data_IF_600479499673
#
_entry.id   IF_600479499673
#
_cell.length_a   1.000
_cell.length_b   1.000
_cell.length_c   1.000
_cell.angle_alpha   90.00
_cell.angle_beta   90.00
_cell.angle_gamma   90.00
#
_symmetry.space_group_name_H-M   'P 1'
#
loop_
_entity.id
_entity.type
_entity.pdbx_description
1 polymer ?
#
# COMPACT_ATOMS: atom_id res chain seq x y z
N UNK A 1 14.23 -1.35 -4.07
CA UNK A 1 14.90 -0.70 -2.87
C UNK A 1 15.97 0.68 -3.54
N UNK A 2 15.31 1.67 -3.32
CA UNK A 2 16.28 2.75 -3.78
C UNK A 2 16.91 2.70 -5.57
N UNK A 3 15.77 1.73 -6.32
CA UNK A 3 16.16 1.66 -7.44
C UNK A 3 17.19 0.55 -7.66
N UNK A 4 17.44 -0.03 -6.93
CA UNK A 4 18.23 -1.52 -6.75
C UNK A 4 17.05 -3.08 -6.88
N UNK A 5 17.41 -3.76 -7.99
CA UNK A 5 16.34 -5.00 -7.98
C UNK A 5 17.06 -5.65 -6.62
N UNK A 6 15.98 -6.35 -5.79
CA UNK A 6 16.12 -6.82 -4.41
C UNK A 6 16.35 -8.48 -4.57
N UNK A 7 15.21 -8.56 -5.63
CA UNK A 7 14.38 -10.10 -5.81
C UNK A 7 13.14 -10.07 -6.96
N UNK A 8 12.89 -11.24 -6.78
CA UNK A 8 10.70 -11.27 -7.38
C UNK A 8 10.28 -12.10 -6.41
N UNK A 9 8.78 -12.04 -6.66
CA UNK A 9 8.01 -12.66 -5.57
C UNK A 9 7.10 -13.60 -6.89
N UNK A 10 6.47 -14.92 -7.11
CA UNK A 10 5.89 -15.35 -7.62
C UNK A 10 4.86 -16.24 -7.27
N UNK A 11 3.51 -16.14 -7.88
CA UNK A 11 2.36 -17.13 -6.84
C UNK A 11 2.46 -18.94 -7.87
N UNK A 12 2.81 -20.01 -6.76
CA UNK A 12 2.59 -21.27 -7.21
C UNK A 12 0.92 -21.58 -7.89
N UNK A 13 0.17 -22.45 -8.24
CA UNK A 13 -0.80 -22.91 -8.76
C UNK A 13 -1.85 -23.34 -7.78
N UNK A 14 -0.94 -23.65 -6.26
CA UNK A 14 -1.98 -23.56 -4.81
C UNK A 14 -1.99 -22.14 -4.53
N UNK A 15 -1.19 -21.17 -5.18
CA UNK A 15 -1.69 -20.11 -3.99
C UNK A 15 -0.59 -19.47 -3.43
N UNK A 16 0.66 -20.50 -2.93
CA UNK A 16 1.65 -19.80 -2.22
C UNK A 16 2.39 -19.08 -2.71
N UNK A 17 2.75 -18.16 -2.21
CA UNK A 17 3.82 -16.68 -2.62
C UNK A 17 4.93 -17.15 -2.00
N UNK A 18 5.75 -17.35 -3.11
CA UNK A 18 7.60 -17.55 -2.98
C UNK A 18 8.65 -16.52 -2.92
N UNK A 19 9.55 -15.98 -2.47
CA UNK A 19 10.18 -15.00 -2.74
C UNK A 19 11.58 -15.84 -3.50
N UNK A 20 12.64 -15.00 -4.73
CA UNK A 20 13.89 -15.43 -4.60
C UNK A 20 14.72 -14.11 -4.54
N UNK A 21 15.55 -14.05 -3.75
CA UNK A 21 17.16 -13.15 -4.05
C UNK A 21 17.42 -12.91 -5.41
N UNK A 22 17.41 -11.52 -5.88
CA UNK A 22 18.05 -11.13 -6.86
C UNK A 22 19.23 -11.85 -6.81
N UNK A 23 20.34 -12.23 -7.94
CA UNK A 23 21.83 -13.16 -7.55
C UNK A 23 22.50 -11.78 -6.80
N UNK A 24 22.35 -10.34 -7.49
CA UNK A 24 23.75 -9.42 -6.84
C UNK A 24 23.14 -9.09 -5.49
N UNK A 25 22.14 -8.50 -5.18
CA UNK A 25 21.37 -8.53 -3.91
C UNK A 25 21.57 -9.75 -3.00
N UNK A 26 21.65 -11.21 -3.14
CA UNK A 26 22.50 -12.64 -2.35
C UNK A 26 23.62 -12.43 -1.61
N UNK A 27 24.23 -11.68 -2.67
CA UNK A 27 25.81 -11.59 -2.75
C UNK A 27 26.20 -10.27 -1.55
N UNK A 28 25.87 -9.34 -2.07
CA UNK A 28 26.44 -7.63 -1.70
C UNK A 28 25.17 -7.03 -1.15
N UNK A 29 23.80 -6.98 -0.61
CA UNK A 29 23.36 -6.51 0.01
C UNK A 29 22.53 -6.66 1.41
N UNK A 30 21.34 -6.47 2.13
CA UNK A 30 21.42 -6.88 3.15
C UNK A 30 19.63 -7.72 3.10
N UNK A 31 19.82 -8.93 4.35
CA UNK A 31 18.62 -9.05 4.56
C UNK A 31 17.84 -8.16 4.79
N UNK A 32 16.09 -8.40 4.10
CA UNK A 32 15.18 -7.67 4.35
C UNK A 32 14.16 -7.60 5.76
N UNK A 33 14.51 -8.34 6.20
CA UNK A 33 14.62 -8.56 7.42
C UNK A 33 15.01 -9.34 8.52
N UNK A 34 15.72 -8.95 9.68
CA UNK A 34 16.07 -9.51 10.90
C UNK A 34 15.71 -11.36 10.99
N UNK A 35 14.30 -11.39 10.73
CA UNK A 35 13.92 -12.62 10.66
C UNK A 35 14.90 -14.24 10.42
N UNK A 36 15.23 -15.29 10.40
CA UNK A 36 16.16 -15.85 9.78
C UNK A 36 15.52 -16.58 8.41
N UNK A 37 14.41 -16.17 8.19
CA UNK A 37 13.94 -16.71 7.01
C UNK A 37 14.08 -16.01 6.06
N UNK A 38 14.08 -14.41 6.02
CA UNK A 38 14.31 -13.57 4.89
C UNK A 38 16.50 -13.25 5.45
N UNK A 39 16.84 -14.55 5.79
CA UNK A 39 18.63 -14.24 5.49
C UNK A 39 19.02 -14.07 4.27
N UNK A 40 19.97 -13.42 3.80
CA UNK A 40 20.45 -13.71 2.25
C UNK A 40 20.77 -15.20 1.96
N UNK A 41 20.40 -15.51 0.70
CA UNK A 41 20.66 -16.74 -0.04
C UNK A 41 20.06 -16.80 -1.23
N UNK A 42 20.39 -18.09 -1.51
CA UNK A 42 20.38 -18.27 -3.24
C UNK A 42 19.05 -19.31 -3.28
N UNK A 43 18.17 -19.05 -4.61
CA UNK A 43 16.90 -20.64 -4.35
C UNK A 43 15.57 -19.47 -3.77
N UNK A 44 14.80 -19.68 -4.44
CA UNK A 44 13.31 -19.34 -4.39
C UNK A 44 12.98 -20.22 -2.61
N UNK A 45 12.30 -19.78 -1.87
CA UNK A 45 11.72 -20.02 -0.34
C UNK A 45 10.73 -18.95 -0.20
N UNK A 46 9.52 -19.74 0.55
CA UNK A 46 8.30 -19.49 1.21
C UNK A 46 8.80 -19.16 3.14
N UNK A 47 7.90 -18.23 3.17
CA UNK A 47 8.16 -18.47 4.82
C UNK A 47 7.22 -19.37 5.18
N UNK A 48 8.07 -20.04 6.31
CA UNK A 48 7.82 -21.25 7.09
C UNK A 48 6.43 -21.36 8.31
N UNK A 49 6.04 -20.11 9.04
CA UNK A 49 4.95 -19.85 10.00
C UNK A 49 3.70 -19.17 9.45
N UNK A 50 2.74 -20.13 9.90
CA UNK A 50 1.23 -19.56 9.18
C UNK A 50 0.62 -19.91 10.63
N UNK A 51 0.17 -18.65 11.25
CA UNK A 51 -1.10 -18.19 11.61
C UNK A 51 -2.55 -17.59 10.83
N UNK A 52 -3.26 -18.14 10.32
CA UNK A 52 -3.98 -17.71 9.35
C UNK A 52 -3.73 -17.75 7.72
N UNK A 53 -2.43 -18.72 7.08
CA UNK A 53 -2.15 -18.19 5.63
C UNK A 53 -1.87 -16.99 5.61
N UNK A 54 -1.45 -16.50 6.53
CA UNK A 54 -0.62 -14.45 5.87
C UNK A 54 -1.69 -13.76 6.20
N UNK A 55 -1.54 -12.32 5.95
CA UNK A 55 -2.57 -11.03 5.60
C UNK A 55 -2.60 -11.33 4.23
N UNK A 56 -3.95 -11.59 3.53
CA UNK A 56 -4.17 -11.84 2.04
C UNK A 56 -3.24 -12.71 1.81
N UNK A 57 -2.58 -13.42 2.14
CA UNK A 57 -1.82 -15.00 1.49
C UNK A 57 -0.52 -14.28 0.87
N UNK A 58 0.34 -13.22 1.76
CA UNK A 58 1.60 -12.37 1.72
C UNK A 58 2.34 -12.57 3.22
N UNK A 59 3.54 -13.05 3.29
CA UNK A 59 3.92 -13.26 4.58
C UNK A 59 5.12 -12.12 4.85
N UNK A 60 5.44 -11.87 6.28
CA UNK A 60 6.12 -11.27 7.21
C UNK A 60 6.25 -9.45 6.45
N UNK A 61 6.98 -9.24 6.17
CA UNK A 61 7.53 -7.99 5.74
C UNK A 61 6.78 -7.58 4.08
N UNK A 62 5.98 -8.65 3.85
CA UNK A 62 5.31 -8.05 2.37
C UNK A 62 4.16 -7.86 3.05
N UNK A 63 3.58 -8.45 3.41
CA UNK A 63 1.99 -8.50 3.98
C UNK A 63 2.31 -7.10 4.90
N UNK A 64 3.34 -6.63 5.85
CA UNK A 64 3.70 -5.36 6.24
C UNK A 64 3.24 -4.35 5.38
N UNK A 65 3.91 -4.45 3.93
CA UNK A 65 3.32 -3.15 2.91
C UNK A 65 1.96 -3.08 2.46
N UNK A 66 0.93 -4.26 2.92
CA UNK A 66 -0.16 -3.76 2.48
C UNK A 66 -0.57 -2.39 3.17
N UNK A 67 -2.16 -1.80 3.06
CA UNK A 67 -2.88 -1.24 3.98
C UNK A 67 -3.20 -1.72 5.01
N UNK A 68 -3.72 -0.79 5.83
CA UNK A 68 -4.24 -1.27 6.96
C UNK A 68 -5.99 -1.75 6.43
N UNK A 69 -6.86 -1.87 7.35
CA UNK A 69 -8.31 -2.16 7.24
C UNK A 69 -9.35 -0.85 6.37
N UNK A 70 -8.79 0.32 6.43
CA UNK A 70 -9.50 1.31 5.90
C UNK A 70 -8.62 1.27 4.30
N UNK A 71 -7.26 1.46 4.52
CA UNK A 71 -6.93 1.41 3.29
C UNK A 71 -7.17 0.51 2.23
N UNK A 72 -7.01 -1.17 2.83
CA UNK A 72 -7.47 -2.24 1.91
C UNK A 72 -9.09 -1.73 1.38
N UNK A 73 -9.72 -1.66 2.57
CA UNK A 73 -11.25 -1.56 1.86
C UNK A 73 -11.02 -0.37 0.77
N UNK A 74 -10.65 0.38 0.47
CA UNK A 74 -9.99 1.72 -0.14
C UNK A 74 -9.60 1.15 -1.70
N UNK A 75 -8.21 0.52 -1.52
CA UNK A 75 -8.16 -0.49 -3.01
C UNK A 75 -8.72 -1.51 -3.81
N UNK A 76 -9.59 -2.08 -2.83
CA UNK A 76 -10.83 -2.97 -3.13
C UNK A 76 -11.70 -2.40 -3.99
N UNK A 77 -12.08 -1.19 -3.72
CA UNK A 77 -13.78 -0.03 -4.30
C UNK A 77 -12.32 0.46 -5.46
N UNK A 78 -11.00 0.95 -5.23
CA UNK A 78 -10.66 1.44 -6.58
C UNK A 78 -10.49 0.45 -7.75
N UNK A 79 -9.58 -1.03 -7.29
CA UNK A 79 -9.99 -1.94 -8.25
C UNK A 79 -11.58 -2.49 -8.94
N UNK A 80 -12.59 -2.06 -7.82
CA UNK A 80 -13.57 -2.95 -8.38
C UNK A 80 -13.76 -1.38 -9.48
N UNK A 81 -13.66 -0.14 -9.27
CA UNK A 81 -14.26 0.83 -10.21
C UNK A 81 -13.42 0.87 -11.17
N UNK A 82 -11.88 0.94 -11.30
CA UNK A 82 -10.89 1.35 -12.23
C UNK A 82 -10.67 -0.10 -13.05
N UNK A 83 -10.43 -1.51 -12.67
CA UNK A 83 -10.55 -2.76 -13.34
C UNK A 83 -11.79 -3.37 -13.16
N UNK A 84 -12.42 -3.22 -12.91
CA UNK A 84 -13.89 -3.85 -12.46
C UNK A 84 -14.10 -5.27 -11.53
N UNK A 85 -12.51 -5.56 -11.23
CA UNK A 85 -11.99 -7.03 -10.11
C UNK A 85 -12.92 -6.92 -8.83
N UNK A 86 -13.71 -7.78 -8.84
CA UNK A 86 -13.97 -8.07 -7.09
C UNK A 86 -13.05 -8.21 -6.33
N UNK A 87 -13.52 -8.08 -4.85
CA UNK A 87 -12.46 -8.34 -3.99
C UNK A 87 -11.72 -9.47 -3.72
N UNK A 88 -12.55 -10.56 -4.34
CA UNK A 88 -11.94 -12.53 -3.99
C UNK A 88 -11.22 -12.78 -5.73
N UNK A 89 -11.50 -11.63 -6.37
CA UNK A 89 -10.31 -12.08 -7.80
C UNK A 89 -9.12 -11.37 -7.85
N UNK A 90 -9.14 -10.59 -6.84
CA UNK A 90 -7.28 -9.51 -6.19
C UNK A 90 -6.89 -10.70 -5.50
N UNK A 91 -5.42 -11.33 -6.43
CA UNK A 91 -4.54 -12.07 -5.79
C UNK A 91 -3.30 -11.11 -4.83
N UNK A 92 -2.69 -11.47 -3.88
CA UNK A 92 -1.35 -11.15 -3.47
C UNK A 92 -0.89 -10.35 -3.59
N UNK A 93 -0.32 -10.90 -5.09
CA UNK A 93 0.29 -10.37 -6.25
C UNK A 93 -0.40 -8.77 -6.79
N UNK A 94 -1.54 -9.13 -6.96
CA UNK A 94 -2.39 -7.76 -7.61
C UNK A 94 -2.36 -6.71 -6.71
N UNK A 95 -2.92 -7.26 -5.11
CA UNK A 95 -2.42 -6.31 -4.10
C UNK A 95 -0.85 -5.07 -3.84
N UNK A 96 0.18 -6.07 -4.36
CA UNK A 96 1.43 -5.44 -4.44
C UNK A 96 1.93 -4.59 -5.40
N UNK A 97 1.06 -4.86 -6.74
CA UNK A 97 1.22 -4.21 -7.83
C UNK A 97 0.32 -2.63 -7.68
N UNK A 98 -0.59 -3.02 -6.73
CA UNK A 98 -1.31 -1.77 -6.77
C UNK A 98 -0.54 -0.54 -5.95
N UNK A 99 0.03 -1.29 -4.92
CA UNK A 99 1.16 -0.81 -3.86
C UNK A 99 2.28 -0.03 -4.94
N UNK A 100 2.68 -0.48 -5.81
CA UNK A 100 3.91 -0.20 -6.63
C UNK A 100 5.04 0.71 -5.64
N UNK A 101 5.01 1.90 -5.89
CA UNK A 101 6.06 2.53 -5.15
C UNK A 101 5.15 3.62 -3.89
N UNK A 102 3.95 3.58 -3.72
CA UNK A 102 3.28 3.55 -2.26
C UNK A 102 3.18 3.15 -1.76
N UNK A 103 3.91 1.80 -0.95
CA UNK A 103 4.04 1.05 -0.40
C UNK A 103 5.26 1.92 1.29
N UNK A 104 4.95 2.04 1.91
CA UNK A 104 5.70 2.45 3.23
C UNK A 104 6.96 1.90 3.18
N UNK A 105 7.98 2.03 3.96
CA UNK A 105 9.38 1.38 3.84
C UNK A 105 10.33 1.97 2.35
N UNK A 106 11.35 0.97 2.49
CA UNK A 106 11.87 0.96 1.07
C UNK A 106 11.68 0.02 -0.16
N UNK A 107 10.68 -0.51 -0.21
CA UNK A 107 10.61 -1.76 -1.31
C UNK A 107 9.34 -1.39 -1.78
N UNK A 108 9.59 -1.14 -3.55
CA UNK A 108 9.03 -0.87 -4.53
C UNK A 108 8.54 -2.16 -4.77
N UNK A 109 7.37 -2.10 -6.04
CA UNK A 109 6.81 -3.75 -6.33
C UNK A 109 6.75 -3.06 -7.80
N UNK A 110 6.95 -4.11 -8.64
CA UNK A 110 6.83 -4.17 -10.41
C UNK A 110 6.67 -5.29 -10.77
N UNK A 111 5.85 -5.13 -12.11
CA UNK A 111 5.16 -3.65 -12.05
C UNK A 111 3.90 -3.13 -11.41
N UNK A 112 4.21 -2.00 -11.62
CA UNK A 112 3.44 -0.91 -11.16
C UNK A 112 1.80 -1.10 -11.73
N UNK A 113 0.33 -1.41 -11.13
CA UNK A 113 -0.26 -1.20 -12.11
C UNK A 113 -0.73 0.44 -12.37
N UNK A 114 -0.18 1.39 -11.77
CA UNK A 114 -0.19 2.42 -11.95
C UNK A 114 0.84 3.49 -11.24
N UNK A 115 1.40 4.18 -12.37
CA UNK A 115 2.74 5.08 -12.16
C UNK A 115 2.16 6.33 -11.63
N UNK A 116 1.87 7.19 -10.44
CA UNK A 116 1.39 8.22 -10.39
C UNK A 116 2.36 9.11 -9.69
N UNK A 117 2.70 10.13 -9.93
CA UNK A 117 3.27 11.47 -9.47
C UNK A 117 3.08 12.28 -8.25
N UNK A 118 3.67 13.10 -7.87
CA UNK A 118 2.78 14.57 -7.11
C UNK A 118 1.93 14.94 -7.84
N UNK A 119 0.64 14.16 -7.48
CA UNK A 119 -0.75 15.01 -8.60
C UNK A 119 -1.67 16.32 -7.00
N UNK A 120 -1.78 17.03 -8.09
CA UNK A 120 -2.81 18.01 -7.04
C UNK A 120 -3.98 16.92 -6.55
N UNK A 121 -4.72 17.16 -5.36
CA UNK A 121 -5.21 16.78 -4.72
C UNK A 121 -6.10 17.77 -3.91
N UNK A 122 -7.72 17.89 -3.67
CA UNK A 122 -8.75 18.03 -3.28
C UNK A 122 -8.47 18.89 -1.67
N UNK A 123 -8.52 19.31 -1.07
CA UNK A 123 -8.65 19.91 0.02
C UNK A 123 -9.12 18.89 1.31
N UNK A 124 -8.10 19.10 2.14
CA UNK A 124 -8.49 18.21 3.43
C UNK A 124 -9.99 18.16 4.19
N UNK A 125 -10.79 19.30 3.29
CA UNK A 125 -12.51 19.29 3.89
C UNK A 125 -13.02 18.01 3.31
N UNK A 126 -12.84 18.67 1.80
CA UNK A 126 -13.56 18.01 0.73
C UNK A 126 -12.71 16.15 1.01
N UNK A 127 -11.70 15.93 1.25
CA UNK A 127 -11.45 14.17 1.47
C UNK A 127 -11.96 13.93 2.80
N UNK A 128 -12.03 15.07 4.04
CA UNK A 128 -12.82 14.09 5.08
C UNK A 128 -14.71 14.29 4.78
N UNK A 129 -14.93 14.59 3.84
CA UNK A 129 -16.26 14.69 3.71
C UNK A 129 -16.70 13.12 2.82
N UNK A 130 -15.60 12.97 1.70
CA UNK A 130 -15.71 11.58 1.25
C UNK A 130 -14.99 10.60 2.09
N UNK A 131 -14.41 10.68 3.08
CA UNK A 131 -14.10 9.51 3.88
C UNK A 131 -15.32 9.55 4.79
N UNK A 132 -16.07 11.00 5.24
CA UNK A 132 -17.32 10.33 5.81
C UNK A 132 -18.29 9.43 5.11
N UNK A 133 -18.63 9.66 4.07
CA UNK A 133 -19.35 8.85 2.93
C UNK A 133 -18.52 7.34 2.97
N UNK A 134 -17.54 7.35 2.78
CA UNK A 134 -17.30 5.86 2.72
C UNK A 134 -17.88 4.92 3.92
N UNK A 135 -17.14 5.52 4.92
CA UNK A 135 -17.36 5.32 6.52
C UNK A 135 -19.02 4.89 6.51
N UNK A 136 -20.21 5.63 6.04
CA UNK A 136 -21.50 5.48 6.69
C UNK A 136 -21.55 4.22 5.68
N UNK A 137 -21.03 4.14 4.63
CA UNK A 137 -21.40 2.76 3.75
C UNK A 137 -21.79 3.36 2.27
N UNK A 138 -21.51 4.84 2.19
CA UNK A 138 -21.80 5.03 0.86
C UNK A 138 -21.81 4.58 -0.23
N UNK A 139 -21.80 4.35 -1.56
CA UNK A 139 -21.89 3.49 -2.41
C UNK A 139 -21.92 4.34 -3.71
N UNK A 140 -21.06 5.13 -4.54
CA UNK A 140 -20.97 6.28 -4.86
C UNK A 140 -19.81 6.35 -5.74
N UNK A 141 -19.67 7.19 -7.04
CA UNK A 141 -18.34 7.40 -7.45
C UNK A 141 -17.37 8.35 -6.19
N UNK A 142 -16.29 7.78 -5.41
CA UNK A 142 -15.40 8.46 -4.77
C UNK A 142 -14.37 8.82 -5.48
N UNK A 143 -13.78 9.87 -4.78
CA UNK A 143 -12.56 10.74 -5.33
C UNK A 143 -11.73 9.96 -5.57
N UNK A 144 -10.96 10.05 -6.41
CA UNK A 144 -10.06 9.16 -7.05
C UNK A 144 -8.98 9.37 -6.16
N UNK A 145 -8.37 10.77 -5.90
CA UNK A 145 -7.73 11.28 -4.88
C UNK A 145 -7.74 9.68 -3.46
N UNK A 146 -9.09 9.82 -3.10
CA UNK A 146 -9.09 9.35 -1.99
C UNK A 146 -8.86 7.92 -2.15
N UNK A 147 -8.93 7.10 -3.12
CA UNK A 147 -8.28 6.09 -3.15
C UNK A 147 -7.33 5.75 -2.99
N UNK A 148 -6.35 6.41 -3.39
CA UNK A 148 -4.78 6.95 -4.09
C UNK A 148 -4.19 6.99 -2.51
N UNK A 149 -4.46 8.24 -2.18
CA UNK A 149 -4.05 8.90 -0.94
C UNK A 149 -4.36 7.53 0.77
N UNK A 150 -5.55 7.23 0.63
CA UNK A 150 -6.12 6.41 1.76
C UNK A 150 -5.77 5.24 2.10
N UNK A 151 -4.41 4.88 1.20
CA UNK A 151 -3.52 3.19 1.74
C UNK A 151 -2.60 3.79 2.94
N UNK A 152 -3.02 4.15 3.47
CA UNK A 152 -1.58 4.60 4.35
C UNK A 152 -1.57 3.23 5.47
N UNK A 153 -0.67 3.08 6.25
CA UNK A 153 -0.44 1.33 6.73
C UNK A 153 -0.87 2.20 8.76
N UNK A 154 -1.60 0.99 9.21
CA UNK A 154 -1.83 0.78 10.55
C UNK A 154 -2.95 1.85 11.19
N UNK A 155 -4.34 0.74 11.20
CA UNK A 155 -5.60 1.19 12.23
C UNK A 155 -6.32 0.25 11.10
N UNK A 156 -7.91 1.30 11.38
CA UNK A 156 -8.94 0.81 10.91
C UNK A 156 -10.04 2.21 10.30
N UNK A 157 -8.82 3.45 11.06
CA UNK A 157 -10.01 4.52 10.72
C UNK A 157 -9.30 5.29 9.34
N UNK A 158 -10.58 6.44 9.10
CA UNK A 158 -10.63 6.85 7.76
C UNK A 158 -9.39 7.98 8.13
N UNK A 159 -8.18 8.04 6.75
CA UNK A 159 -7.11 8.75 6.95
C UNK A 159 -6.64 8.95 5.52
N UNK A 160 -5.79 9.78 4.81
CA UNK A 160 -4.96 9.63 4.00
C UNK A 160 -3.25 10.62 4.00
N UNK A 161 -2.21 9.82 3.36
CA UNK A 161 -1.31 10.26 3.23
C UNK A 161 -1.49 11.37 1.92
N UNK A 162 -0.87 12.81 2.64
CA UNK A 162 -0.83 13.99 1.91
C UNK A 162 0.50 14.72 2.11
N UNK A 163 0.88 15.40 0.94
CA UNK A 163 1.82 16.48 1.07
C UNK A 163 1.11 17.92 1.33
N UNK A 164 1.25 18.58 2.25
CA UNK A 164 0.69 20.30 2.52
C UNK A 164 1.98 20.76 2.45
N UNK A 165 1.98 22.21 1.82
CA UNK A 165 3.04 22.84 1.41
C UNK A 165 3.17 24.05 2.99
N UNK A 166 4.55 24.14 3.40
CA UNK A 166 4.87 24.84 4.76
C UNK A 166 3.87 25.93 4.95
N UNK A 167 3.38 26.98 4.20
CA UNK A 167 2.15 27.98 4.48
C UNK A 167 0.76 27.46 4.41
N UNK A 168 0.72 26.35 4.40
CA UNK A 168 -0.37 25.27 4.55
C UNK A 168 -1.63 25.81 3.58
N UNK A 169 -1.32 26.38 2.29
CA UNK A 169 -1.95 26.88 1.39
C UNK A 169 -2.29 25.75 0.16
N UNK A 170 -1.79 24.76 0.10
CA UNK A 170 -1.72 23.71 -1.21
C UNK A 170 -1.69 22.35 -0.09
N UNK A 171 -2.46 21.51 -1.22
CA UNK A 171 -1.98 19.70 -0.84
C UNK A 171 -1.90 19.48 -2.10
N UNK A 172 -0.91 18.31 -2.14
CA UNK A 172 -0.58 17.63 -3.31
C UNK A 172 -0.60 16.29 -2.09
N UNK A 173 -0.76 15.02 -3.36
CA UNK A 173 -0.27 13.52 -2.91
C UNK A 173 0.76 13.60 -2.42
N UNK A 174 0.96 12.80 -1.18
CA UNK A 174 1.91 12.14 -0.20
C UNK A 174 2.80 11.36 -0.71
N UNK A 175 2.73 11.04 -1.95
CA UNK A 175 3.64 9.65 -2.61
C UNK A 175 4.26 10.40 -3.40
N UNK A 176 5.07 9.69 -3.80
CA UNK A 176 6.72 10.56 -4.81
C UNK A 176 7.29 11.47 -4.29
N UNK A 177 8.20 11.75 -5.31
CA UNK A 177 9.02 13.25 -4.96
C UNK A 177 8.35 14.45 -4.58
N UNK A 178 8.79 14.77 -3.23
CA UNK A 178 7.72 15.79 -3.17
C UNK A 178 8.98 17.11 -3.60
N UNK A 179 7.97 18.45 -4.06
CA UNK A 179 9.13 19.54 -3.99
C UNK A 179 9.20 20.23 -2.56
N UNK A 180 10.37 21.05 -2.82
CA UNK A 180 11.08 21.37 -1.33
C UNK A 180 10.40 22.42 -0.17
N UNK A 181 9.20 22.91 -0.69
CA UNK A 181 9.07 23.79 0.21
C UNK A 181 7.22 22.71 0.39
N UNK A 182 7.09 21.74 0.55
CA UNK A 182 6.33 20.89 1.03
C UNK A 182 6.52 19.67 2.20
N UNK A 183 5.74 19.45 2.72
CA UNK A 183 6.47 18.38 4.28
C UNK A 183 5.15 17.44 4.28
N UNK A 184 5.39 16.27 4.24
CA UNK A 184 4.89 14.69 4.53
C UNK A 184 3.76 14.95 5.67
N UNK A 185 2.20 14.38 5.47
CA UNK A 185 1.87 14.37 6.57
C UNK A 185 0.74 12.98 6.57
N UNK A 186 0.57 12.18 7.88
CA UNK A 186 -0.70 11.54 7.76
C UNK A 186 -1.40 12.17 8.38
N UNK A 187 -2.50 12.16 7.49
CA UNK A 187 -4.31 13.64 7.99
C UNK A 187 -5.19 12.14 8.83
N UNK A 188 -5.73 12.22 10.08
CA UNK A 188 -6.58 11.45 10.31
C UNK A 188 -8.34 11.80 10.74
N UNK A 189 -9.02 11.10 10.17
CA UNK A 189 -10.21 12.18 10.01
C UNK A 189 -11.20 11.67 10.83
N UNK A 190 -12.09 12.02 11.71
CA UNK A 190 -13.31 11.65 12.58
C UNK A 190 -13.63 10.60 11.87
N UNK A 191 -13.75 9.34 13.02
CA UNK A 191 -14.45 8.36 12.86
C UNK A 191 -15.57 8.62 13.44
N UNK A 192 -16.70 8.15 13.05
CA UNK A 192 -17.93 8.14 13.83
C UNK A 192 -17.55 7.08 15.30
N UNK A 193 -17.23 7.50 16.31
CA UNK A 193 -17.29 6.57 17.26
C UNK A 193 -19.03 5.87 17.35
N UNK A 194 -18.81 4.72 17.49
CA UNK A 194 -20.48 3.91 17.70
C UNK A 194 -19.69 3.86 19.57
N UNK A 195 -20.96 4.88 19.89
CA UNK A 195 -21.38 4.50 21.01
C UNK A 195 -22.31 3.63 21.50
N UNK A 196 -20.94 2.20 21.84
CA UNK A 196 -21.84 0.79 22.44
C UNK A 196 -22.72 1.45 23.92
#
# INVERSE_FOLDING_TARGET
MHGARVGGLASATNGEIWFEYDRSWAVGGIPLSPMRHFLLRSGAFKAENNTFNGLHGLYGLFSDTLPDGWGLLLMDRALKTHAGWSPHEISPLDRLSYMGDRAMGALEYHPAMEEDGPAEIPDLATLAEAALFVEEGGVGEILSSLYIQGGSPGGARPKVTVAIKRDGSHCLSGFGQLPDDYDHWIVKFKSMTVVS
#
